data_IF_642538068234
#
_entry.id   IF_642538068234
#
_cell.length_a   1.000
_cell.length_b   1.000
_cell.length_c   1.000
_cell.angle_alpha   90.00
_cell.angle_beta   90.00
_cell.angle_gamma   90.00
#
_symmetry.space_group_name_H-M   'P 1'
#
loop_
_entity.id
_entity.type
_entity.pdbx_description
1 polymer ?
#
# COMPACT_ATOMS: atom_id res chain seq x y z
N UNK A 1 16.14 5.54 -34.50
CA UNK A 1 15.98 6.34 -35.58
C UNK A 1 14.41 6.42 -35.98
N UNK A 2 14.06 4.94 -36.23
CA UNK A 2 12.37 4.73 -37.22
C UNK A 2 11.07 5.07 -35.64
N UNK A 3 11.68 4.83 -34.34
CA UNK A 3 10.44 4.84 -33.20
C UNK A 3 10.51 6.71 -33.17
N UNK A 4 12.07 7.19 -32.94
CA UNK A 4 11.61 8.55 -33.12
C UNK A 4 11.05 9.48 -33.87
N UNK A 5 10.93 9.13 -35.37
CA UNK A 5 10.71 9.31 -36.33
C UNK A 5 8.77 9.19 -36.27
N UNK A 6 8.38 7.83 -35.96
CA UNK A 6 6.88 7.25 -35.30
C UNK A 6 6.58 8.30 -34.17
N UNK A 7 7.24 8.76 -33.17
CA UNK A 7 6.89 9.43 -32.42
C UNK A 7 6.50 11.10 -32.72
N UNK A 8 7.65 11.53 -33.50
CA UNK A 8 7.57 13.05 -34.16
C UNK A 8 6.57 13.08 -35.07
N UNK A 9 5.56 12.31 -36.02
CA UNK A 9 4.67 11.85 -36.49
C UNK A 9 3.24 11.88 -35.72
N UNK A 10 3.28 11.11 -35.02
CA UNK A 10 2.33 11.61 -33.67
C UNK A 10 2.29 12.52 -33.65
N UNK A 11 3.09 13.31 -32.94
CA UNK A 11 3.10 14.96 -32.11
C UNK A 11 3.15 15.52 -33.49
N UNK A 12 3.13 15.63 -34.82
CA UNK A 12 2.47 16.61 -35.88
C UNK A 12 1.56 16.30 -35.86
N UNK A 13 0.70 14.99 -35.41
CA UNK A 13 -1.04 14.89 -35.69
C UNK A 13 -1.43 15.72 -34.79
N UNK A 14 -0.99 15.71 -33.61
CA UNK A 14 -1.19 17.06 -32.66
C UNK A 14 -1.32 18.47 -32.88
N UNK A 15 -0.03 18.82 -33.33
CA UNK A 15 0.16 20.23 -33.56
C UNK A 15 0.86 20.34 -34.66
N UNK A 16 1.05 21.47 -35.17
CA UNK A 16 2.09 22.06 -35.88
C UNK A 16 3.16 21.96 -35.23
N UNK A 17 3.03 22.60 -34.35
CA UNK A 17 4.34 23.14 -33.32
C UNK A 17 4.73 22.02 -32.44
N UNK A 18 5.82 21.36 -33.19
CA UNK A 18 6.55 20.27 -31.22
C UNK A 18 7.16 20.99 -30.54
N UNK A 19 6.37 21.05 -29.20
CA UNK A 19 7.00 21.35 -28.26
C UNK A 19 7.26 20.08 -27.55
N UNK A 20 8.30 20.51 -26.43
CA UNK A 20 8.42 19.27 -25.37
C UNK A 20 7.55 18.71 -24.47
N UNK A 21 6.78 19.62 -24.18
CA UNK A 21 5.49 19.58 -23.30
C UNK A 21 4.79 18.84 -24.26
N UNK A 22 4.40 18.72 -25.54
CA UNK A 22 3.53 18.03 -26.14
C UNK A 22 4.07 16.75 -26.77
N UNK A 23 5.34 16.77 -26.91
CA UNK A 23 5.75 15.27 -26.63
C UNK A 23 5.64 14.68 -25.27
N UNK A 24 5.80 14.48 -24.34
CA UNK A 24 5.49 14.21 -23.05
C UNK A 24 4.20 13.66 -23.07
N UNK A 25 3.69 14.87 -23.63
CA UNK A 25 1.85 14.55 -23.18
C UNK A 25 1.46 13.41 -24.20
N UNK A 26 2.06 13.24 -25.45
CA UNK A 26 2.01 12.55 -26.52
C UNK A 26 2.08 11.13 -25.98
N UNK A 27 3.44 11.20 -25.25
CA UNK A 27 4.50 9.92 -25.13
C UNK A 27 3.47 9.50 -23.36
N UNK A 28 2.64 10.62 -23.05
CA UNK A 28 1.83 9.79 -21.65
C UNK A 28 3.07 9.89 -20.51
N UNK A 29 4.85 10.08 -20.39
CA UNK A 29 5.20 10.21 -19.28
C UNK A 29 4.78 11.57 -18.36
N UNK A 30 5.11 11.51 -17.13
CA UNK A 30 4.86 11.82 -16.05
C UNK A 30 5.60 13.06 -15.73
N UNK A 31 5.53 14.15 -16.07
CA UNK A 31 5.99 15.43 -15.72
C UNK A 31 7.51 15.24 -14.36
N UNK A 32 8.59 15.68 -14.97
CA UNK A 32 9.55 15.34 -13.96
C UNK A 32 9.46 16.10 -12.77
N UNK A 33 8.96 17.39 -12.57
CA UNK A 33 8.54 18.46 -11.80
C UNK A 33 7.41 17.81 -11.01
N UNK A 34 6.32 17.11 -11.43
CA UNK A 34 5.33 16.94 -10.94
C UNK A 34 5.68 15.46 -9.64
N UNK A 35 7.00 14.28 -10.32
CA UNK A 35 7.42 13.46 -9.36
C UNK A 35 8.30 14.28 -8.41
N UNK A 36 9.67 14.88 -8.76
CA UNK A 36 9.68 15.77 -7.37
C UNK A 36 8.30 16.30 -6.40
N UNK A 37 7.52 16.82 -7.03
CA UNK A 37 6.54 17.43 -6.26
C UNK A 37 5.91 16.33 -5.45
N UNK A 38 5.71 15.29 -5.60
CA UNK A 38 4.80 14.08 -5.42
C UNK A 38 5.73 13.69 -4.23
N UNK A 39 6.88 13.09 -5.25
CA UNK A 39 8.15 12.53 -3.60
C UNK A 39 8.23 13.16 -2.61
N UNK A 40 8.13 14.44 -2.86
CA UNK A 40 8.33 15.73 -1.55
C UNK A 40 6.99 15.54 -0.76
N UNK A 41 5.82 15.83 -1.49
CA UNK A 41 4.40 15.05 -0.89
C UNK A 41 4.63 13.71 0.47
N UNK A 42 4.95 12.70 -0.41
CA UNK A 42 5.35 11.30 0.24
C UNK A 42 6.19 11.99 1.94
N UNK A 43 7.34 12.35 1.23
CA UNK A 43 8.11 12.37 2.69
C UNK A 43 7.93 13.69 3.55
N UNK A 44 6.95 14.29 3.43
CA UNK A 44 6.38 15.43 4.42
C UNK A 44 4.85 14.43 5.27
N UNK A 45 4.62 13.44 4.58
CA UNK A 45 3.53 12.60 4.84
C UNK A 45 1.89 13.46 4.91
N UNK A 46 2.17 14.27 3.88
CA UNK A 46 1.12 15.11 3.29
C UNK A 46 -0.03 13.91 2.75
N UNK A 47 -0.65 13.24 3.35
CA UNK A 47 -1.60 12.05 2.13
C UNK A 47 -2.60 13.04 1.96
N UNK A 48 -3.07 14.39 2.15
CA UNK A 48 -3.67 15.19 1.45
C UNK A 48 -3.70 16.04 0.26
N UNK A 49 -2.09 15.94 0.24
CA UNK A 49 -1.69 16.78 -0.96
C UNK A 49 -1.41 15.40 -2.41
N UNK A 50 -1.47 14.22 -1.39
CA UNK A 50 -0.89 13.17 -2.54
C UNK A 50 -2.33 12.68 -3.16
N UNK A 51 -3.02 12.77 -2.33
CA UNK A 51 -4.54 12.21 -2.65
C UNK A 51 -4.67 13.22 -4.21
N UNK A 52 -4.46 14.49 -3.85
CA UNK A 52 -5.30 15.91 -4.93
C UNK A 52 -4.30 15.55 -5.79
N UNK A 53 -3.07 15.06 -5.96
CA UNK A 53 -2.24 15.21 -7.15
C UNK A 53 -2.24 13.88 -8.01
N UNK A 54 -2.64 12.68 -7.19
CA UNK A 54 -3.43 11.35 -8.08
C UNK A 54 -4.66 11.50 -8.77
N UNK A 55 -5.54 12.58 -7.89
CA UNK A 55 -6.92 13.08 -8.59
C UNK A 55 -6.76 13.98 -9.89
N UNK A 56 -5.69 14.92 -9.53
CA UNK A 56 -5.20 15.37 -10.82
C UNK A 56 -4.49 14.77 -12.33
N UNK A 57 -3.55 13.62 -11.60
CA UNK A 57 -2.77 13.24 -12.58
C UNK A 57 -4.43 12.06 -13.27
N UNK A 58 -5.44 11.67 -12.63
CA UNK A 58 -6.73 10.76 -13.01
C UNK A 58 -7.35 11.64 -14.22
N UNK A 59 -7.51 13.09 -13.66
CA UNK A 59 -8.44 14.08 -14.19
C UNK A 59 -7.46 14.39 -15.91
N UNK A 60 -6.39 14.13 -15.99
CA UNK A 60 -5.26 14.83 -17.28
C UNK A 60 -5.43 13.41 -18.00
N UNK A 61 -6.20 11.97 -17.85
CA UNK A 61 -6.37 11.13 -18.09
C UNK A 61 -4.83 10.10 -18.53
N UNK A 62 -4.07 10.42 -17.06
CA UNK A 62 -2.98 9.43 -17.50
C UNK A 62 -3.13 7.88 -16.56
N UNK A 63 -2.39 7.18 -17.43
CA UNK A 63 -2.38 5.81 -16.53
C UNK A 63 -1.32 5.67 -15.32
N UNK A 64 -2.54 5.57 -14.87
CA UNK A 64 -2.04 4.78 -13.71
C UNK A 64 -0.67 4.15 -13.37
N UNK A 65 -0.82 3.02 -14.54
CA UNK A 65 0.41 2.10 -14.41
C UNK A 65 1.93 2.76 -14.82
N UNK A 66 1.41 3.71 -15.70
CA UNK A 66 3.27 4.15 -16.31
C UNK A 66 3.27 5.32 -14.91
N UNK A 67 2.71 6.17 -14.45
CA UNK A 67 2.46 6.53 -13.55
C UNK A 67 3.37 6.10 -12.01
N UNK A 68 2.99 5.09 -11.83
CA UNK A 68 3.74 4.20 -10.54
C UNK A 68 4.96 3.76 -11.16
N UNK A 69 5.15 3.17 -12.86
CA UNK A 69 6.51 2.90 -12.86
C UNK A 69 7.73 4.03 -12.78
N UNK A 70 6.89 5.34 -13.57
CA UNK A 70 7.78 6.54 -13.06
C UNK A 70 7.78 6.92 -12.12
N UNK A 71 7.10 6.78 -10.87
CA UNK A 71 7.89 6.72 -9.19
C UNK A 71 8.32 6.02 -9.05
N UNK A 72 8.44 4.79 -9.14
CA UNK A 72 9.80 3.56 -9.05
C UNK A 72 10.80 4.35 -9.44
N UNK A 73 10.78 4.76 -10.96
CA UNK A 73 12.17 5.19 -11.84
C UNK A 73 12.83 6.10 -10.62
N UNK A 74 11.75 7.15 -10.45
CA UNK A 74 12.17 8.12 -9.55
C UNK A 74 12.85 7.99 -8.17
N UNK A 75 12.28 7.11 -7.45
CA UNK A 75 12.68 6.47 -6.28
C UNK A 75 13.78 5.81 -6.53
N UNK A 76 14.38 5.09 -7.78
CA UNK A 76 15.48 4.12 -7.37
C UNK A 76 16.70 5.48 -7.80
N UNK A 77 16.02 6.53 -8.68
CA UNK A 77 17.03 7.73 -8.96
C UNK A 77 17.63 8.23 -7.74
N UNK A 78 16.68 8.78 -6.62
CA UNK A 78 16.91 9.14 -5.35
C UNK A 78 17.70 8.14 -4.89
N UNK A 79 17.56 6.81 -4.49
CA UNK A 79 18.02 5.59 -3.83
C UNK A 79 19.77 5.57 -4.27
N UNK A 80 19.86 5.72 -5.87
CA UNK A 80 21.57 5.77 -6.11
C UNK A 80 21.88 7.06 -5.98
N UNK A 81 21.22 8.26 -5.84
CA UNK A 81 21.46 9.58 -5.27
C UNK A 81 21.82 9.81 -3.67
N UNK A 82 21.53 8.57 -3.33
CA UNK A 82 22.00 8.65 -1.75
C UNK A 82 23.14 7.37 -1.55
N UNK A 83 23.36 6.69 -2.34
CA UNK A 83 24.23 5.60 -1.92
C UNK A 83 25.32 5.78 -2.52
N UNK A 84 25.29 6.50 -3.94
CA UNK A 84 26.18 6.63 -5.17
C UNK A 84 26.53 7.87 -5.61
N UNK A 85 26.86 9.01 -4.53
CA UNK A 85 25.79 10.42 -5.65
C UNK A 85 27.01 10.99 -6.46
N UNK A 86 28.43 10.78 -6.44
CA UNK A 86 29.50 10.99 -7.50
C UNK A 86 28.96 10.08 -8.99
N UNK A 87 28.71 9.29 -9.13
CA UNK A 87 28.40 8.42 -10.17
C UNK A 87 27.01 8.53 -10.68
N UNK A 88 26.37 9.21 -10.36
CA UNK A 88 24.84 9.34 -10.32
C UNK A 88 24.25 9.92 -11.58
N UNK A 89 24.95 10.90 -12.08
CA UNK A 89 25.13 11.36 -13.56
C UNK A 89 25.46 10.24 -14.46
N UNK A 90 26.35 9.13 -14.41
CA UNK A 90 27.10 8.55 -15.04
C UNK A 90 25.86 7.03 -15.32
N UNK A 91 25.25 6.66 -14.07
CA UNK A 91 24.47 5.90 -14.17
C UNK A 91 22.84 5.68 -14.82
N UNK A 92 22.52 7.07 -14.65
CA UNK A 92 21.53 7.70 -15.18
C UNK A 92 21.19 8.20 -16.38
N UNK A 93 22.59 8.36 -17.32
CA UNK A 93 22.90 9.64 -18.21
C UNK A 93 22.03 11.20 -17.77
N UNK A 94 21.96 11.49 -16.66
CA UNK A 94 21.68 12.86 -16.22
C UNK A 94 22.82 14.10 -16.98
N UNK A 95 22.26 15.48 -17.07
CA UNK A 95 23.15 16.43 -16.65
C UNK A 95 23.06 16.84 -15.34
N UNK A 96 24.51 17.07 -15.22
CA UNK A 96 24.95 17.64 -13.50
C UNK A 96 24.31 18.75 -12.67
N UNK A 97 23.17 18.78 -13.73
CA UNK A 97 21.98 20.08 -12.79
C UNK A 97 20.89 19.09 -12.20
N UNK A 98 20.60 18.23 -13.17
CA UNK A 98 19.58 17.37 -12.78
C UNK A 98 20.49 16.40 -11.54
N UNK A 99 21.52 15.96 -11.30
CA UNK A 99 22.03 14.79 -10.73
C UNK A 99 22.01 15.55 -9.00
N UNK A 100 22.06 16.84 -9.36
CA UNK A 100 22.15 17.82 -8.16
C UNK A 100 20.58 17.98 -7.26
N UNK A 101 19.56 18.32 -8.49
CA UNK A 101 18.16 17.83 -8.27
C UNK A 101 17.58 16.59 -7.21
N UNK A 102 18.64 15.58 -7.75
CA UNK A 102 18.07 14.27 -7.16
C UNK A 102 18.93 14.47 -5.90
N UNK A 103 19.73 14.47 -5.73
CA UNK A 103 20.96 14.87 -4.57
C UNK A 103 20.09 15.60 -3.46
N UNK A 104 19.90 16.53 -3.81
CA UNK A 104 18.88 17.95 -2.83
C UNK A 104 18.18 16.84 -2.39
N UNK A 105 17.01 16.18 -2.76
CA UNK A 105 15.76 15.58 -2.67
C UNK A 105 16.02 14.25 -2.02
N UNK A 106 17.07 13.60 -2.22
CA UNK A 106 17.21 12.24 -1.35
C UNK A 106 17.81 12.90 -0.04
N UNK A 107 18.47 13.95 0.09
CA UNK A 107 18.71 14.21 1.50
C UNK A 107 17.89 14.18 2.50
N UNK A 108 16.90 14.29 1.97
CA UNK A 108 14.91 14.67 3.15
C UNK A 108 15.10 13.33 3.70
N UNK A 109 15.22 11.93 2.77
CA UNK A 109 15.06 11.05 2.55
C UNK A 109 15.91 9.65 3.82
N UNK A 110 15.36 8.55 4.29
CA UNK A 110 16.29 7.93 4.70
C UNK A 110 16.59 6.86 3.74
N UNK A 111 17.39 5.95 3.54
CA UNK A 111 18.09 5.10 2.92
C UNK A 111 16.71 4.17 3.11
N UNK A 112 16.58 3.62 4.17
CA UNK A 112 15.27 2.41 4.52
C UNK A 112 14.54 2.77 3.88
N UNK A 113 13.93 4.12 4.17
CA UNK A 113 12.43 4.77 3.69
C UNK A 113 12.28 4.57 2.26
N UNK A 114 13.19 5.23 1.07
CA UNK A 114 13.34 4.88 0.02
C UNK A 114 13.56 3.70 -0.57
N UNK A 115 14.06 2.69 0.20
CA UNK A 115 14.23 1.21 -0.08
C UNK A 115 12.70 0.44 0.06
N UNK A 116 11.77 0.68 0.93
CA UNK A 116 10.18 0.60 1.71
C UNK A 116 9.40 1.05 0.54
N UNK A 117 9.45 2.18 0.06
CA UNK A 117 9.12 3.10 -0.48
C UNK A 117 9.13 2.08 -2.50
N UNK A 118 9.96 2.03 -2.74
CA UNK A 118 10.72 1.53 -4.04
C UNK A 118 10.12 0.15 -3.72
N UNK A 119 10.46 -1.25 -2.95
CA UNK A 119 9.83 -2.20 -3.25
C UNK A 119 8.09 -2.33 -3.21
N UNK A 120 7.04 -0.97 -2.56
CA UNK A 120 6.14 -0.92 -2.35
C UNK A 120 5.53 -0.76 -3.93
N UNK A 121 5.93 0.55 -4.30
CA UNK A 121 5.66 1.26 -5.99
C UNK A 121 6.01 -0.38 -7.29
N UNK A 122 7.33 -1.09 -7.03
CA UNK A 122 7.08 -2.02 -7.48
C UNK A 122 6.10 -3.41 -7.65
N UNK A 123 5.98 -3.52 -6.60
CA UNK A 123 4.68 -4.11 -6.38
C UNK A 123 3.57 -4.01 -6.70
N UNK A 124 3.07 -2.22 -6.53
CA UNK A 124 2.07 -2.14 -7.38
C UNK A 124 2.09 -1.94 -8.81
N UNK A 125 3.02 -1.89 -9.63
CA UNK A 125 3.12 -1.93 -11.28
C UNK A 125 3.02 -3.23 -11.31
N UNK A 126 2.88 -4.34 -10.71
CA UNK A 126 2.61 -5.48 -10.74
C UNK A 126 1.15 -5.86 -10.66
N UNK A 127 0.26 -5.44 -9.34
CA UNK A 127 -0.55 -5.32 -9.32
C UNK A 127 -1.96 -4.76 -9.96
N UNK A 128 -1.47 -3.56 -10.34
CA UNK A 128 -2.39 -3.01 -11.43
C UNK A 128 -2.36 -2.98 -12.66
N UNK A 129 -1.39 -4.12 -13.13
CA UNK A 129 -1.96 -5.00 -15.06
C UNK A 129 -3.10 -5.93 -14.28
N UNK A 130 -3.74 -6.24 -13.16
CA UNK A 130 -4.45 -7.09 -12.89
C UNK A 130 -5.53 -6.47 -12.38
N UNK A 131 -5.89 -5.37 -11.84
CA UNK A 131 -6.28 -4.81 -11.15
C UNK A 131 -7.63 -4.20 -12.01
N UNK A 132 -9.07 -4.31 -11.33
CA UNK A 132 -10.40 -3.98 -11.66
C UNK A 132 -10.74 -2.55 -11.43
N UNK A 133 -9.89 -1.67 -10.58
CA UNK A 133 -9.31 -0.04 -10.63
C UNK A 133 -8.66 -0.40 -9.51
N UNK A 134 -7.58 0.22 -11.34
CA UNK A 134 -6.05 0.97 -11.04
C UNK A 134 -6.29 1.70 -10.03
N UNK A 135 -7.26 2.84 -9.90
CA UNK A 135 -6.90 4.11 -9.17
C UNK A 135 -7.05 3.97 -7.85
N UNK A 136 -7.60 3.08 -7.69
CA UNK A 136 -7.88 2.75 -5.75
C UNK A 136 -6.69 1.70 -5.29
N UNK A 137 -5.72 0.87 -6.07
CA UNK A 137 -4.11 0.24 -6.04
C UNK A 137 -3.52 1.41 -5.97
N UNK A 138 -3.38 2.62 -6.80
CA UNK A 138 -2.59 3.46 -6.77
C UNK A 138 -2.60 4.31 -5.74
N UNK A 139 -4.32 4.70 -5.36
CA UNK A 139 -4.39 5.39 -3.61
C UNK A 139 -4.13 4.87 -2.68
N UNK A 140 -4.06 3.85 -2.57
CA UNK A 140 -3.91 2.87 -1.49
C UNK A 140 -2.06 2.62 -1.38
N UNK A 141 -1.30 2.93 -2.27
CA UNK A 141 -0.11 2.76 -2.48
C UNK A 141 0.73 4.17 -1.58
N UNK A 142 0.09 4.68 -2.50
CA UNK A 142 0.29 6.02 -2.05
C UNK A 142 0.19 6.38 -0.77
N UNK A 143 -0.74 6.30 0.05
CA UNK A 143 -1.37 6.21 1.34
C UNK A 143 -0.58 5.50 2.26
N UNK A 144 -0.27 3.95 2.01
CA UNK A 144 0.45 3.61 2.81
C UNK A 144 2.39 4.42 2.49
N UNK A 145 2.70 4.38 1.60
CA UNK A 145 3.49 5.24 1.79
C UNK A 145 3.77 6.47 2.19
N UNK A 146 2.35 7.33 2.53
CA UNK A 146 2.52 8.57 3.63
C UNK A 146 2.72 8.07 5.08
N UNK A 147 1.82 6.87 5.37
CA UNK A 147 1.94 6.35 6.45
C UNK A 147 3.29 5.58 6.73
N UNK A 148 4.18 6.36 7.48
CA UNK A 148 5.52 5.65 8.55
C UNK A 148 4.80 4.81 9.10
N UNK A 149 4.74 3.29 9.19
CA UNK A 149 4.80 2.10 9.84
C UNK A 149 5.91 2.77 11.07
N UNK A 150 5.16 2.83 12.33
CA UNK A 150 5.52 4.01 13.34
C UNK A 150 6.60 3.22 13.68
N UNK A 151 8.34 4.01 13.89
CA UNK A 151 9.15 3.17 14.49
C UNK A 151 8.58 2.31 16.05
N UNK A 152 7.73 2.80 16.37
CA UNK A 152 6.97 2.45 18.13
C UNK A 152 6.03 1.25 17.07
N UNK A 153 5.69 0.29 15.99
CA UNK A 153 4.68 -0.11 15.73
C UNK A 153 6.29 -1.75 15.63
N UNK A 154 6.79 -1.13 15.12
CA UNK A 154 8.47 -2.39 14.84
C UNK A 154 9.33 -2.32 15.88
N UNK A 155 9.06 -0.97 17.01
CA UNK A 155 9.60 -1.51 17.94
C UNK A 155 8.54 -2.40 18.88
N UNK A 156 7.42 -2.22 19.11
CA UNK A 156 6.62 -2.96 20.13
C UNK A 156 6.79 -4.71 19.39
N UNK A 157 6.56 -4.73 17.83
CA UNK A 157 7.09 -6.05 16.89
C UNK A 157 8.13 -6.82 17.61
N UNK A 158 9.03 -5.78 17.77
CA UNK A 158 10.61 -6.54 18.17
C UNK A 158 10.65 -6.82 19.31
N UNK A 159 9.61 -6.18 20.21
CA UNK A 159 9.72 -6.44 21.71
C UNK A 159 8.92 -7.05 22.20
N UNK A 160 7.88 -8.05 21.62
CA UNK A 160 7.24 -8.76 20.93
C UNK A 160 8.01 -10.01 20.95
N UNK A 161 8.56 -9.87 19.49
CA UNK A 161 9.17 -11.04 18.99
C UNK A 161 10.40 -11.87 20.27
N UNK A 162 10.96 -10.59 20.72
CA UNK A 162 11.99 -11.08 21.49
C UNK A 162 10.99 -11.93 23.21
N UNK A 163 10.33 -11.16 23.46
CA UNK A 163 9.39 -12.25 24.72
C UNK A 163 9.08 -13.64 24.23
N UNK A 164 8.27 -13.46 23.14
CA UNK A 164 8.39 -14.78 22.42
C UNK A 164 9.51 -15.39 22.25
N UNK A 165 10.16 -15.19 21.85
CA UNK A 165 11.93 -15.82 21.60
C UNK A 165 12.13 -16.71 23.31
N UNK A 166 12.07 -15.12 24.75
CA UNK A 166 12.44 -15.69 25.65
C UNK A 166 11.44 -17.04 26.06
N UNK A 167 10.43 -17.02 26.10
CA UNK A 167 9.50 -17.82 26.56
C UNK A 167 9.66 -19.10 25.48
N UNK A 168 10.08 -19.12 24.50
CA UNK A 168 10.47 -20.55 23.91
C UNK A 168 11.78 -21.32 24.20
N UNK A 169 12.85 -20.24 24.33
CA UNK A 169 13.70 -20.86 25.24
C UNK A 169 13.02 -21.63 26.70
N UNK A 170 12.48 -20.76 27.66
CA UNK A 170 12.03 -20.85 28.69
C UNK A 170 11.80 -22.17 28.88
N UNK A 171 10.55 -22.51 27.47
CA UNK A 171 9.67 -23.88 27.53
C UNK A 171 11.01 -25.41 27.15
N UNK A 172 11.81 -24.97 26.24
CA UNK A 172 12.60 -25.59 25.60
C UNK A 172 13.73 -26.11 27.28
N UNK A 173 13.93 -25.00 27.33
CA UNK A 173 14.56 -25.34 29.15
C UNK A 173 13.90 -26.41 30.26
N UNK A 174 12.71 -26.46 29.95
CA UNK A 174 11.77 -26.46 31.23
C UNK A 174 11.46 -28.16 30.42
N UNK A 175 11.73 -28.13 28.96
CA UNK A 175 11.51 -29.56 28.20
C UNK A 175 12.67 -30.40 28.45
N UNK A 176 14.27 -29.95 28.16
CA UNK A 176 15.30 -30.63 28.41
C UNK A 176 15.52 -30.75 30.25
N UNK A 177 15.40 -29.97 31.21
CA UNK A 177 15.48 -30.52 32.19
C UNK A 177 14.22 -31.47 33.08
N UNK A 178 13.53 -32.08 32.02
CA UNK A 178 12.99 -32.94 32.50
C UNK A 178 11.61 -32.77 33.17
N UNK A 179 11.31 -31.63 33.96
CA UNK A 179 10.34 -30.85 34.79
C UNK A 179 8.97 -30.76 34.07
N UNK A 180 8.60 -31.84 33.23
CA UNK A 180 7.13 -31.70 32.99
C UNK A 180 6.46 -32.91 33.72
N UNK A 181 6.06 -32.68 35.06
CA UNK A 181 5.16 -33.30 36.05
C UNK A 181 3.73 -32.66 34.77
N UNK A 182 3.15 -34.41 34.30
CA UNK A 182 1.96 -33.95 33.66
C UNK A 182 0.84 -34.09 34.96
N UNK A 183 0.45 -32.84 34.58
CA UNK A 183 -0.70 -32.42 35.47
C UNK A 183 -1.96 -33.60 35.22
N UNK A 184 -1.79 -34.35 36.76
CA UNK A 184 -2.70 -35.17 36.91
C UNK A 184 -4.26 -34.83 36.64
N UNK A 185 -5.33 -35.17 35.98
CA UNK A 185 -6.54 -34.83 36.03
C UNK A 185 -7.02 -35.17 37.53
N UNK A 186 -7.82 -33.83 37.98
CA UNK A 186 -8.36 -33.26 39.15
C UNK A 186 -9.69 -34.54 39.18
N UNK A 187 -9.53 -35.11 40.31
CA UNK A 187 -10.45 -36.14 40.45
C UNK A 187 -11.58 -35.22 41.16
N UNK A 188 -12.69 -35.94 40.35
CA UNK A 188 -14.29 -35.15 40.90
C UNK A 188 -14.67 -35.61 42.27
N UNK A 189 -14.73 -34.57 43.11
CA UNK A 189 -15.02 -35.23 44.76
C UNK A 189 -16.76 -34.78 44.80
N UNK A 190 -17.45 -35.63 44.77
CA UNK A 190 -18.99 -35.88 44.60
C UNK A 190 -19.63 -35.05 46.01
N UNK A 191 -21.41 -34.93 45.55
CA UNK A 191 -22.31 -34.23 46.28
C UNK A 191 -22.39 -34.47 47.44
N UNK A 192 -23.63 -33.76 48.30
CA UNK A 192 -24.46 -33.91 48.06
C UNK A 192 -25.65 -33.12 47.86
N UNK A 193 -26.58 -32.75 47.37
CA UNK A 193 -28.68 -33.23 47.93
C UNK A 193 -28.21 -31.88 48.37
N UNK A 194 -29.63 -30.87 47.72
CA UNK A 194 -31.20 -30.67 48.33
C UNK A 194 -32.00 -30.39 47.00
N UNK A 195 -32.84 -30.49 46.44
CA UNK A 195 -33.91 -30.35 46.15
C UNK A 195 -34.99 -29.91 46.60
N UNK A 196 -36.10 -29.24 46.32
CA UNK A 196 -36.52 -29.61 45.25
C UNK A 196 -37.46 -28.22 44.72
N UNK A 197 -37.93 -28.60 43.60
CA UNK A 197 -39.54 -28.31 42.90
C UNK A 197 -40.15 -26.75 42.39
N UNK A 198 -40.36 -27.12 41.11
CA UNK A 198 -41.91 -26.16 40.40
C UNK A 198 -41.38 -25.27 39.73
N UNK A 199 -42.02 -25.37 38.48
CA UNK A 199 -42.79 -26.02 37.94
C UNK A 199 -42.59 -25.27 36.06
N UNK A 200 -42.78 -26.36 35.23
CA UNK A 200 -42.60 -26.13 33.80
C UNK A 200 -44.49 -25.20 33.44
N UNK A 201 -44.65 -24.69 32.72
CA UNK A 201 -44.80 -25.30 31.03
C UNK A 201 -44.59 -25.06 29.69
N UNK A 202 -44.53 -25.71 28.73
CA UNK A 202 -44.22 -25.36 27.75
C UNK A 202 -45.86 -25.11 26.84
N UNK A 203 -45.99 -25.12 25.91
CA UNK A 203 -45.74 -24.15 24.79
C UNK A 203 -46.92 -23.83 23.73
N UNK A 204 -46.45 -22.79 22.98
CA UNK A 204 -47.87 -22.66 21.43
C UNK A 204 -46.76 -21.81 20.16
N UNK A 205 -46.67 -22.89 19.62
CA UNK A 205 -46.32 -22.38 17.98
C UNK A 205 -47.82 -22.90 17.23
N UNK A 206 -48.19 -22.75 16.32
CA UNK A 206 -48.09 -21.86 14.95
C UNK A 206 -49.36 -20.98 14.63
N UNK A 207 -48.90 -19.82 13.73
CA UNK A 207 -50.33 -19.66 13.01
C UNK A 207 -50.01 -18.95 12.08
N UNK A 208 -49.73 -19.91 11.26
CA UNK A 208 -50.05 -19.65 9.35
C UNK A 208 -51.32 -18.49 9.43
N UNK A 209 -51.56 -17.56 8.24
CA UNK A 209 -52.36 -17.03 7.36
C UNK A 209 -52.07 -16.26 6.52
N UNK A 210 -51.65 -17.18 5.15
CA UNK A 210 -52.03 -16.22 4.13
C UNK A 210 -53.39 -16.40 3.61
N UNK A 211 -53.60 -15.79 2.47
CA UNK A 211 -54.19 -14.30 2.12
C UNK A 211 -55.09 -14.04 1.20
N UNK A 212 -55.44 -13.21 0.95
CA UNK A 212 -56.79 -12.31 0.03
C UNK A 212 -56.47 -10.77 -0.14
N UNK A 213 -56.45 -10.23 -1.34
CA UNK A 213 -57.21 -10.35 -2.28
C UNK A 213 -58.22 -9.02 -2.83
N UNK A 214 -57.97 -8.80 -3.98
CA UNK A 214 -58.79 -8.21 -4.85
C UNK A 214 -58.86 -6.28 -4.51
N UNK A 215 -58.54 -5.85 -5.86
CA UNK A 215 -59.46 -4.93 -6.47
C UNK A 215 -59.45 -3.89 -6.14
N UNK A 216 -59.46 -2.42 -6.52
CA UNK A 216 -60.09 -2.42 -8.00
C UNK A 216 -59.57 -0.83 -8.36
N UNK A 217 -59.19 -0.45 -9.54
CA UNK A 217 -59.51 0.61 -10.79
C UNK A 217 -59.45 2.09 -10.27
N UNK A 218 -59.62 2.73 -11.29
CA UNK A 218 -59.77 4.15 -11.84
C UNK A 218 -59.50 5.28 -10.99
N UNK A 219 -58.51 5.67 -11.48
CA UNK A 219 -59.13 7.30 -12.21
C UNK A 219 -57.73 7.93 -12.64
#
# INVERSE_FOLDING_TARGET
MRDALSILDMCLGYSNQVTEDLVRNVLGTSDRSFLFRFADALEKEDASAVMRMIDELMRAGREPMVFAKDVSQHLRALLIAKCSPDDLSALLDLTQEDAQEYAQQAEKFTTTRLMNMLELFMRVETDLRWASSPRIVLENAALKSCLRTSEADTAALNDRISELEKQLTALQEKLQSGAFTPAQPAKKAAKPASEPKQEAPKPAAPAVMTPTGKTDAAA
#
